data_IF_088916124501
#
_entry.id   IF_088916124501
#
_cell.length_a   1.000
_cell.length_b   1.000
_cell.length_c   1.000
_cell.angle_alpha   90.00
_cell.angle_beta   90.00
_cell.angle_gamma   90.00
#
_symmetry.space_group_name_H-M   'P 1'
#
loop_
_entity.id
_entity.type
_entity.pdbx_description
1 polymer ?
#
# COMPACT_ATOMS: atom_id res chain seq x y z
N UNK A 1 -12.45 8.60 3.95
CA UNK A 1 -11.76 7.55 3.79
C UNK A 1 -10.21 7.95 2.65
N UNK A 2 -10.58 9.02 1.75
CA UNK A 2 -9.02 9.24 1.16
C UNK A 2 -8.09 10.06 1.62
N UNK A 3 -8.59 10.64 3.25
CA UNK A 3 -7.35 10.87 3.98
C UNK A 3 -6.45 9.65 4.63
N UNK A 4 -7.22 8.86 5.73
CA UNK A 4 -7.16 7.43 6.08
C UNK A 4 -6.05 7.01 4.98
N UNK A 5 -6.03 7.10 3.96
CA UNK A 5 -5.81 6.07 2.50
C UNK A 5 -4.50 6.66 2.36
N UNK A 6 -4.15 7.84 2.55
CA UNK A 6 -2.90 9.05 2.47
C UNK A 6 -2.12 8.42 3.60
N UNK A 7 -2.66 8.61 4.91
CA UNK A 7 -1.70 8.11 6.00
C UNK A 7 -0.92 6.32 5.74
N UNK A 8 -1.97 5.34 5.16
CA UNK A 8 -1.87 4.33 5.19
C UNK A 8 -0.40 4.37 4.57
N UNK A 9 -0.50 4.68 3.37
CA UNK A 9 0.25 5.04 1.97
C UNK A 9 1.95 5.45 2.69
N UNK A 10 1.62 6.48 3.40
CA UNK A 10 3.03 7.36 3.89
C UNK A 10 3.42 6.43 4.77
N UNK A 11 2.28 6.08 5.81
CA UNK A 11 3.43 4.33 6.62
C UNK A 11 3.94 3.49 6.15
N UNK A 12 3.44 2.98 5.25
CA UNK A 12 4.53 2.12 4.20
C UNK A 12 5.43 2.55 3.59
N UNK A 13 4.97 4.27 3.08
CA UNK A 13 6.12 4.96 2.40
C UNK A 13 7.66 4.93 3.52
N UNK A 14 7.10 5.46 4.82
CA UNK A 14 8.24 5.60 5.54
C UNK A 14 8.96 4.06 6.53
N UNK A 15 8.00 2.97 7.01
CA UNK A 15 8.65 1.58 7.32
C UNK A 15 9.49 1.21 5.60
N UNK A 16 9.45 1.74 4.74
CA UNK A 16 10.08 0.61 3.30
C UNK A 16 11.11 1.96 3.54
N UNK A 17 11.36 2.68 3.71
CA UNK A 17 12.30 3.52 3.56
C UNK A 17 13.16 3.45 4.63
N UNK A 18 13.11 3.46 5.79
CA UNK A 18 14.00 3.15 7.18
C UNK A 18 14.72 2.08 6.80
N UNK A 19 14.17 1.11 6.18
CA UNK A 19 14.60 -0.33 5.55
C UNK A 19 15.50 -0.74 4.11
N UNK A 20 15.46 0.56 3.52
CA UNK A 20 16.63 0.17 2.38
C UNK A 20 15.45 -0.33 1.56
N UNK A 21 14.44 -0.02 1.28
CA UNK A 21 13.21 -0.48 0.34
C UNK A 21 12.23 0.29 -0.23
N UNK A 22 12.38 1.63 0.46
CA UNK A 22 11.73 2.67 -0.01
C UNK A 22 11.74 3.73 -1.52
N UNK A 23 10.80 4.01 -2.17
CA UNK A 23 10.45 4.49 -2.83
C UNK A 23 12.16 5.47 -3.79
N UNK A 24 12.40 6.38 -2.87
CA UNK A 24 13.80 6.99 -3.24
C UNK A 24 15.25 5.78 -3.71
N UNK A 25 15.43 4.60 -2.98
CA UNK A 25 16.63 3.61 -3.44
C UNK A 25 16.07 2.73 -4.84
N UNK A 26 14.46 2.49 -5.26
CA UNK A 26 13.84 2.20 -5.77
C UNK A 26 14.15 2.89 -6.98
N UNK A 27 13.93 4.31 -7.10
CA UNK A 27 13.77 4.90 -8.10
C UNK A 27 15.12 5.44 -8.88
N UNK A 28 16.37 5.19 -7.92
CA UNK A 28 17.94 5.15 -8.63
C UNK A 28 18.38 3.53 -8.72
N UNK A 29 17.63 2.56 -8.85
CA UNK A 29 17.92 1.73 -9.68
C UNK A 29 16.52 1.32 -10.53
N UNK A 30 15.67 2.35 -10.86
CA UNK A 30 14.76 1.88 -12.19
C UNK A 30 13.95 1.55 -11.86
N UNK A 31 13.45 1.40 -10.19
CA UNK A 31 12.27 0.51 -9.79
C UNK A 31 11.41 1.47 -9.28
N UNK A 32 9.69 1.14 -9.41
CA UNK A 32 9.13 1.47 -8.49
C UNK A 32 7.93 0.48 -7.86
N UNK A 33 7.79 1.44 -6.80
CA UNK A 33 6.37 0.58 -5.62
C UNK A 33 4.68 0.85 -7.11
N UNK A 34 4.14 0.02 -6.56
CA UNK A 34 3.23 -0.05 -7.20
C UNK A 34 1.70 -0.92 -6.81
N UNK A 35 0.70 -0.23 -5.88
CA UNK A 35 0.07 -0.79 -5.09
C UNK A 35 -0.99 -1.60 -5.70
N UNK A 36 -1.26 -2.89 -6.29
CA UNK A 36 -2.29 -3.76 -6.70
C UNK A 36 -3.58 -3.42 -5.66
N UNK A 37 -3.50 -3.98 -4.83
CA UNK A 37 -4.80 -4.22 -4.22
C UNK A 37 -4.75 -3.63 -2.78
N UNK A 38 -6.38 -2.84 -2.46
CA UNK A 38 -6.38 -2.68 -0.68
C UNK A 38 -7.44 -2.60 -0.21
N UNK A 39 -7.51 -3.56 0.93
CA UNK A 39 -8.92 -4.12 1.83
C UNK A 39 -8.86 -3.67 3.17
N UNK A 40 -9.61 -2.11 3.64
CA UNK A 40 -10.02 -1.51 4.88
C UNK A 40 -10.81 -2.11 5.27
N UNK A 41 -10.84 -2.72 6.93
CA UNK A 41 -12.01 -3.20 7.69
C UNK A 41 -11.85 -1.26 8.55
N UNK A 42 -12.79 -1.00 8.81
CA UNK A 42 -13.33 -0.07 10.31
C UNK A 42 -14.15 -0.52 11.24
N UNK A 43 -14.10 -0.61 12.29
CA UNK A 43 -15.28 -0.96 13.50
C UNK A 43 -15.73 0.67 13.46
N UNK A 44 -14.44 1.21 13.78
CA UNK A 44 -14.63 3.30 13.63
C UNK A 44 -13.97 3.38 13.46
N UNK A 45 -14.41 5.00 12.59
CA UNK A 45 -13.58 5.46 11.98
C UNK A 45 -13.14 6.81 12.47
N UNK A 46 -11.92 7.07 13.09
CA UNK A 46 -11.66 8.67 14.07
C UNK A 46 -11.92 9.70 13.80
N UNK A 47 -12.91 10.45 14.70
CA UNK A 47 -13.78 11.12 14.83
C UNK A 47 -12.20 12.92 14.29
N UNK A 48 -12.78 13.82 13.51
CA UNK A 48 -11.93 15.00 13.50
C UNK A 48 -11.26 15.74 14.81
N UNK A 49 -10.02 15.83 14.76
CA UNK A 49 -9.29 16.66 15.61
C UNK A 49 -9.19 14.95 16.86
N UNK A 50 -9.61 13.93 16.60
CA UNK A 50 -8.73 12.54 17.57
C UNK A 50 -7.39 12.01 16.94
N UNK A 51 -7.06 12.09 18.04
CA UNK A 51 -5.29 11.43 17.69
C UNK A 51 -5.41 9.36 17.06
N UNK A 52 -4.79 9.45 16.16
CA UNK A 52 -4.79 7.58 16.17
C UNK A 52 -3.46 7.49 15.28
N UNK A 53 -2.49 6.21 15.76
CA UNK A 53 -1.90 6.06 15.05
C UNK A 53 -1.90 4.81 14.13
N UNK A 54 -1.06 4.44 13.21
CA UNK A 54 -1.10 3.38 12.13
C UNK A 54 0.41 2.81 12.75
N UNK A 55 0.14 1.22 12.55
CA UNK A 55 1.50 0.28 12.62
C UNK A 55 1.43 -0.11 11.39
N UNK A 56 2.73 -0.75 10.65
CA UNK A 56 2.29 -1.83 9.27
C UNK A 56 3.42 -3.02 9.63
N UNK A 57 2.96 -3.49 8.86
CA UNK A 57 4.27 -4.77 9.04
C UNK A 57 4.17 -5.75 7.62
N UNK A 58 5.21 -6.19 6.99
CA UNK A 58 5.28 -6.95 5.91
C UNK A 58 4.65 -8.24 6.53
N UNK A 59 3.54 -9.16 6.23
CA UNK A 59 3.28 -10.35 6.32
C UNK A 59 4.20 -11.27 5.25
N UNK A 60 4.42 -11.29 3.74
CA UNK A 60 4.80 -11.86 2.63
C UNK A 60 5.55 -11.62 1.98
N UNK A 61 6.76 -11.74 0.92
CA UNK A 61 7.61 -11.75 0.43
C UNK A 61 7.58 -12.67 -0.80
N UNK A 62 6.96 -12.37 -1.77
CA UNK A 62 6.90 -13.36 -3.11
C UNK A 62 7.50 -12.46 -4.16
N UNK A 63 8.30 -13.96 -5.24
CA UNK A 63 8.93 -13.15 -6.30
C UNK A 63 8.42 -12.04 -6.80
N UNK A 64 6.81 -11.31 -7.32
CA UNK A 64 6.59 -10.46 -7.93
C UNK A 64 5.49 -9.58 -6.97
N UNK A 65 5.50 -9.63 -5.52
CA UNK A 65 4.63 -8.95 -5.16
C UNK A 65 4.82 -9.35 -3.78
N UNK A 66 4.50 -8.48 -2.59
CA UNK A 66 4.34 -8.49 -1.35
C UNK A 66 3.17 -8.33 -0.83
N UNK A 67 2.69 -8.86 0.23
CA UNK A 67 1.77 -8.75 1.57
C UNK A 67 2.46 -7.71 2.76
N UNK A 68 1.28 -6.21 2.87
CA UNK A 68 1.36 -5.57 3.93
C UNK A 68 0.24 -5.90 4.53
N UNK A 69 0.37 -5.36 5.56
CA UNK A 69 -1.04 -5.35 6.69
C UNK A 69 -0.27 -3.84 7.49
N UNK A 70 -1.75 -3.34 7.82
CA UNK A 70 -1.16 -2.28 8.56
C UNK A 70 -2.89 -2.72 10.32
N UNK A 71 -2.56 -1.95 11.02
CA UNK A 71 -3.39 -1.56 12.09
C UNK A 71 -3.69 -0.28 12.58
N UNK A 72 -4.38 0.25 12.94
CA UNK A 72 -5.72 1.61 12.87
C UNK A 72 -5.33 1.18 14.07
N UNK A 73 -4.33 2.50 15.02
CA UNK A 73 -5.21 2.40 16.38
C UNK A 73 -5.50 3.89 17.13
N UNK A 74 -6.65 3.88 17.90
CA UNK A 74 -7.17 4.97 18.85
C UNK A 74 -5.80 5.35 19.41
N UNK A 75 -6.05 6.52 20.26
CA UNK A 75 -5.76 7.37 20.84
C UNK A 75 -4.95 6.28 22.71
N UNK A 76 -5.34 5.21 23.12
CA UNK A 76 -5.86 4.54 23.54
C UNK A 76 -4.78 3.36 23.20
N UNK A 77 -4.14 3.68 21.99
CA UNK A 77 -3.39 2.03 21.56
C UNK A 77 -4.77 0.96 21.26
N UNK A 78 -6.06 1.13 21.42
CA UNK A 78 -6.76 0.53 20.90
C UNK A 78 -6.64 0.02 19.24
N UNK A 79 -6.97 -1.36 18.70
CA UNK A 79 -7.36 -1.38 17.15
C UNK A 79 -8.81 -1.14 17.28
N UNK A 80 -8.74 0.03 15.84
CA UNK A 80 -10.15 0.79 15.57
C UNK A 80 -10.57 0.05 14.05
N UNK A 81 -9.12 -0.90 13.65
CA UNK A 81 -9.35 -1.51 11.82
C UNK A 81 -8.25 -1.54 11.69
N UNK A 82 -8.38 -2.24 10.49
CA UNK A 82 -7.01 -3.02 10.04
C UNK A 82 -7.14 -3.09 8.38
N UNK A 83 -5.74 -2.97 7.28
CA UNK A 83 -6.11 -2.94 6.40
C UNK A 83 -5.01 -4.20 5.81
N UNK A 84 -5.39 -4.73 4.82
CA UNK A 84 -4.25 -5.10 4.03
C UNK A 84 -4.28 -5.01 2.51
N UNK A 85 -2.95 -4.78 1.83
CA UNK A 85 -2.17 -4.21 0.69
C UNK A 85 -1.38 -5.54 0.30
N UNK A 86 -1.52 -5.56 -1.30
CA UNK A 86 -0.45 -6.33 -1.89
C UNK A 86 0.18 -4.91 -2.98
N UNK A 87 1.45 -5.25 -2.90
CA UNK A 87 2.85 -4.77 -3.87
C UNK A 87 3.28 -5.02 -4.36
N UNK A 88 3.48 -4.52 -5.96
CA UNK A 88 4.44 -5.29 -6.83
C UNK A 88 5.66 -4.04 -7.29
N UNK A 89 7.09 -4.38 -7.18
CA UNK A 89 7.84 -3.61 -7.81
C UNK A 89 8.16 -3.66 -9.17
N UNK A 90 7.75 -2.91 -9.70
CA UNK A 90 7.68 -2.60 -11.36
C UNK A 90 9.23 -1.51 -11.97
N UNK A 91 9.72 -2.33 -12.97
CA UNK A 91 10.85 -1.52 -13.43
C UNK A 91 10.05 -0.79 -14.02
N UNK A 92 10.81 0.76 -13.88
CA UNK A 92 10.40 1.76 -14.67
C UNK A 92 10.84 2.18 -16.71
N UNK A 93 11.64 1.19 -16.78
CA UNK A 93 11.93 0.91 -17.93
C UNK A 93 11.14 -0.36 -18.96
N UNK A 94 11.35 -0.94 -18.64
CA UNK A 94 10.34 -2.58 -18.83
C UNK A 94 8.88 -2.46 -18.82
N UNK A 95 8.50 -1.52 -17.80
CA UNK A 95 6.96 -1.85 -17.29
C UNK A 95 6.84 -2.99 -16.80
N UNK A 96 7.45 -3.85 -16.36
CA UNK A 96 7.39 -5.19 -16.44
C UNK A 96 7.31 -5.73 -14.82
N UNK A 97 6.79 -6.58 -14.16
CA UNK A 97 6.90 -6.68 -12.82
C UNK A 97 8.75 -7.09 -12.23
N UNK A 98 9.15 -6.94 -11.21
CA UNK A 98 10.58 -7.53 -11.30
C UNK A 98 10.17 -8.48 -9.93
N UNK A 99 11.65 -9.30 -9.45
CA UNK A 99 11.62 -10.12 -8.89
C UNK A 99 12.52 -9.30 -7.56
N UNK A 100 11.25 -9.52 -6.72
CA UNK A 100 11.45 -9.08 -5.18
C UNK A 100 12.55 -9.65 -4.27
N UNK A 101 12.76 -10.87 -4.65
CA UNK A 101 13.87 -11.48 -4.03
C UNK A 101 15.45 -10.97 -4.22
N UNK A 102 16.09 -10.65 -5.67
CA UNK A 102 17.08 -9.82 -6.02
C UNK A 102 17.11 -8.31 -5.47
N UNK A 103 16.36 -7.47 -5.06
CA UNK A 103 16.26 -6.54 -4.29
C UNK A 103 17.14 -6.53 -3.28
N UNK A 104 18.52 -5.58 -3.39
CA UNK A 104 19.49 -5.74 -1.88
C UNK A 104 19.70 -7.12 -1.46
N UNK A 105 19.43 -8.18 -2.54
CA UNK A 105 20.42 -9.71 -2.08
C UNK A 105 19.11 -10.60 -1.50
N UNK A 106 17.77 -10.04 -1.45
CA UNK A 106 16.50 -10.47 -1.04
C UNK A 106 16.11 -9.51 0.37
N UNK A 107 17.23 -8.74 0.95
CA UNK A 107 16.70 -8.52 2.07
C UNK A 107 15.75 -7.60 2.99
N UNK A 108 14.29 -7.77 1.71
CA UNK A 108 13.14 -7.65 2.22
C UNK A 108 12.40 -8.36 3.13
N UNK A 109 12.97 -9.35 3.28
CA UNK A 109 12.23 -11.02 3.20
C UNK A 109 12.96 -11.05 5.20
N UNK A 110 14.08 -10.00 5.37
CA UNK A 110 14.48 -9.70 6.77
C UNK A 110 13.16 -9.22 8.07
N UNK A 111 12.33 -8.65 7.36
CA UNK A 111 11.46 -7.83 7.71
C UNK A 111 10.38 -8.32 8.04
N UNK A 112 9.65 -9.77 7.37
CA UNK A 112 8.87 -10.51 7.27
C UNK A 112 8.23 -10.63 8.72
N UNK A 113 7.01 -10.50 9.49
CA UNK A 113 6.46 -10.41 10.78
C UNK A 113 5.45 -11.69 10.65
N UNK A 114 5.28 -12.15 11.46
CA UNK A 114 4.65 -13.30 11.69
C UNK A 114 3.34 -13.14 12.38
N UNK A 115 2.96 -11.42 12.53
CA UNK A 115 1.98 -10.78 13.27
C UNK A 115 0.89 -10.92 12.49
N UNK A 116 -0.38 -11.99 13.10
CA UNK A 116 -1.32 -11.99 12.29
C UNK A 116 -1.73 -10.76 12.37
N UNK A 117 -2.93 -10.53 10.82
CA UNK A 117 -4.04 -9.47 10.64
C UNK A 117 -5.51 -10.02 10.64
N UNK A 118 -6.25 -10.01 11.12
CA UNK A 118 -7.80 -10.56 11.48
C UNK A 118 -9.18 -10.14 9.91
N UNK A 119 -8.44 -9.57 9.27
CA UNK A 119 -9.35 -9.27 8.36
C UNK A 119 -9.03 -10.14 6.66
N UNK A 120 -9.60 -10.37 6.12
CA UNK A 120 -10.16 -11.20 4.80
C UNK A 120 -8.47 -10.61 4.15
N UNK A 121 -7.89 -11.21 3.28
CA UNK A 121 -6.98 -10.84 2.41
C UNK A 121 -7.62 -10.56 0.85
N UNK A 122 -7.36 -9.05 0.50
CA UNK A 122 -8.08 -8.39 -1.02
C UNK A 122 -7.85 -9.44 -2.13
N UNK A 123 -9.36 -10.58 -2.05
CA UNK A 123 -9.32 -10.64 -3.10
C UNK A 123 -9.43 -9.81 -5.10
N UNK A 124 -9.18 -10.73 -5.81
CA UNK A 124 -9.27 -10.21 -7.33
C UNK A 124 -10.60 -10.11 -7.44
N UNK A 125 -10.80 -8.90 -8.30
CA UNK A 125 -11.56 -8.49 -8.87
C UNK A 125 -11.54 -8.75 -10.08
N UNK A 126 -13.09 -9.24 -10.51
CA UNK A 126 -13.54 -9.94 -12.22
C UNK A 126 -14.19 -8.42 -12.56
N UNK A 127 -14.03 -8.00 -13.10
CA UNK A 127 -14.72 -7.03 -14.08
C UNK A 127 -15.18 -7.70 -15.52
N UNK A 128 -16.58 -7.83 -15.15
CA UNK A 128 -17.44 -8.93 -16.09
C UNK A 128 -18.12 -7.92 -16.92
N UNK A 129 -18.41 -6.65 -16.51
CA UNK A 129 -19.24 -5.80 -17.25
C UNK A 129 -18.13 -4.98 -18.03
N UNK A 130 -18.32 -4.69 -19.48
CA UNK A 130 -17.26 -3.44 -19.79
C UNK A 130 -17.56 -2.18 -20.60
N UNK A 131 -19.23 -1.95 -19.91
CA UNK A 131 -19.64 -0.69 -20.22
C UNK A 131 -19.23 0.77 -19.13
N UNK A 132 -19.01 1.37 -18.97
CA UNK A 132 -18.79 2.77 -17.96
C UNK A 132 -19.97 2.87 -17.53
N UNK A 133 -19.67 2.47 -16.01
CA UNK A 133 -21.33 3.48 -15.12
C UNK A 133 -20.86 4.67 -14.76
N UNK A 134 -19.87 5.10 -14.85
CA UNK A 134 -19.32 6.76 -14.58
C UNK A 134 -18.07 7.10 -15.44
N UNK A 135 -17.85 8.53 -15.70
CA UNK A 135 -16.49 9.13 -15.87
C UNK A 135 -16.16 10.05 -15.27
N UNK A 136 -15.02 10.34 -14.68
CA UNK A 136 -14.16 11.06 -13.68
C UNK A 136 -13.52 11.63 -14.92
N UNK A 137 -12.95 13.02 -14.94
CA UNK A 137 -12.00 14.10 -15.30
C UNK A 137 -10.78 13.94 -14.39
N UNK A 138 -10.20 13.71 -14.63
CA UNK A 138 -8.75 13.75 -13.51
C UNK A 138 -8.48 15.04 -14.01
N UNK A 139 -8.01 16.00 -12.75
CA UNK A 139 -7.42 17.06 -12.38
C UNK A 139 -5.99 17.13 -11.82
N UNK A 140 -5.03 18.22 -11.64
CA UNK A 140 -4.46 18.09 -11.43
C UNK A 140 -3.60 17.83 -9.92
N UNK A 141 -4.87 17.71 -9.35
CA UNK A 141 -4.81 17.58 -7.74
C UNK A 141 -4.98 16.34 -7.58
N UNK A 142 -5.07 15.35 -8.50
CA UNK A 142 -5.44 13.84 -8.14
C UNK A 142 -4.17 13.28 -8.95
N UNK A 143 -3.10 14.06 -9.12
CA UNK A 143 -1.72 13.39 -10.09
C UNK A 143 -1.07 13.41 -8.69
N UNK A 144 0.39 12.04 -8.62
CA UNK A 144 1.13 12.07 -7.53
C UNK A 144 2.56 12.39 -7.97
N UNK A 145 2.89 12.26 -7.28
CA UNK A 145 4.79 12.82 -7.64
C UNK A 145 5.13 12.07 -9.22
N UNK A 146 4.75 10.67 -9.10
CA UNK A 146 5.29 9.98 -10.72
C UNK A 146 4.50 10.14 -11.49
N UNK A 147 3.43 11.41 -11.71
CA UNK A 147 2.46 11.39 -12.97
C UNK A 147 1.42 10.41 -12.97
N UNK A 148 1.43 9.87 -12.14
CA UNK A 148 -0.01 8.92 -12.08
C UNK A 148 -0.91 9.70 -10.89
N UNK A 149 -2.52 9.17 -11.72
CA UNK A 149 -3.53 9.38 -10.69
C UNK A 149 -3.36 8.78 -9.34
N UNK A 150 -3.45 9.53 -8.40
CA UNK A 150 -3.17 8.04 -6.90
C UNK A 150 -4.07 7.85 -6.83
N UNK A 151 -3.38 6.40 -6.53
CA UNK A 151 -4.89 5.25 -6.05
C UNK A 151 -5.60 5.77 -4.96
N UNK A 152 -5.59 6.36 -3.82
CA UNK A 152 -6.70 7.18 -3.23
C UNK A 152 -7.57 7.80 -3.72
N UNK A 153 -7.41 7.91 -5.05
CA UNK A 153 -9.13 8.84 -5.94
C UNK A 153 -9.44 7.46 -6.29
N UNK A 154 -9.41 6.30 -6.41
CA UNK A 154 -10.47 5.15 -6.93
C UNK A 154 -10.79 4.41 -5.70
N UNK A 155 -10.78 5.17 -4.11
CA UNK A 155 -11.31 4.56 -2.91
C UNK A 155 -12.15 5.82 -2.70
#
# INVERSE_FOLDING_TARGET
MSVLGNHLLNCAGFHAADRGFGIATLNENHYTWVLSRLAVELENMPCQYEGFSIQTWVENVYRLFTDRNFAILDKEGKAVGYARSVWAMISMETRKPADLLTLHGGSITDYVCDKECPISKPGRIKVTEKTPVSEYQTRYSDIDINGHVNSIKYI
#
